data_IF_701186990265
#
_entry.id   IF_701186990265
#
_cell.length_a   1.000
_cell.length_b   1.000
_cell.length_c   1.000
_cell.angle_alpha   90.00
_cell.angle_beta   90.00
_cell.angle_gamma   90.00
#
_symmetry.space_group_name_H-M   'P 1'
#
loop_
_entity.id
_entity.type
_entity.pdbx_description
1 polymer ?
#
# COMPACT_ATOMS: atom_id res chain seq x y z
N UNK A 1 19.61 9.62 22.69
CA UNK A 1 20.39 8.68 21.50
C UNK A 1 19.45 8.53 20.24
N UNK A 2 19.78 9.01 19.57
CA UNK A 2 18.47 9.33 18.42
C UNK A 2 18.09 8.11 17.89
N UNK A 3 16.40 8.30 17.97
CA UNK A 3 15.50 7.35 17.39
C UNK A 3 15.83 7.41 15.75
N UNK A 4 16.28 6.15 15.42
CA UNK A 4 16.40 5.91 13.81
C UNK A 4 15.22 5.86 13.02
N UNK A 5 14.71 6.59 12.73
CA UNK A 5 13.09 6.84 11.68
C UNK A 5 14.07 5.58 10.96
N UNK A 6 12.86 4.86 10.49
CA UNK A 6 13.55 3.69 8.38
C UNK A 6 13.47 4.61 7.83
N UNK A 7 15.02 3.90 7.44
CA UNK A 7 14.86 5.01 6.06
C UNK A 7 14.49 4.18 4.78
N UNK A 8 13.12 4.91 4.64
CA UNK A 8 11.77 4.41 3.71
C UNK A 8 12.27 5.09 2.50
N UNK A 9 12.62 4.15 1.37
CA UNK A 9 12.89 5.33 -0.08
C UNK A 9 12.54 4.20 -0.79
N UNK A 10 11.74 4.96 -1.91
CA UNK A 10 10.65 4.02 -2.65
C UNK A 10 11.78 3.77 -3.61
N UNK A 11 11.56 2.39 -3.99
CA UNK A 11 12.15 1.33 -4.96
C UNK A 11 11.34 1.24 -6.39
N UNK A 12 12.16 1.22 -7.52
CA UNK A 12 11.21 1.89 -8.72
C UNK A 12 12.30 0.15 -9.58
N UNK A 13 11.56 -0.54 -10.50
CA UNK A 13 12.35 -1.12 -11.44
C UNK A 13 11.37 -2.14 -11.68
N UNK A 14 12.12 -3.01 -12.73
CA UNK A 14 10.96 -3.88 -13.48
C UNK A 14 11.34 -5.31 -12.88
N UNK A 15 10.44 -6.25 -13.31
CA UNK A 15 10.85 -7.48 -12.71
C UNK A 15 10.19 -8.42 -14.45
N UNK A 16 10.35 -9.88 -14.22
CA UNK A 16 10.01 -10.61 -15.52
C UNK A 16 9.55 -11.69 -14.60
N UNK A 17 7.97 -11.75 -14.07
CA UNK A 17 7.40 -12.99 -13.81
C UNK A 17 6.53 -14.08 -15.07
N UNK A 18 6.64 -14.67 -15.11
CA UNK A 18 6.18 -16.10 -16.22
C UNK A 18 5.98 -15.18 -17.69
N UNK A 19 7.21 -14.97 -18.01
CA UNK A 19 7.28 -14.07 -19.47
C UNK A 19 6.51 -13.29 -20.08
N UNK A 20 6.12 -12.69 -18.41
CA UNK A 20 5.78 -11.04 -18.63
C UNK A 20 6.64 -10.08 -17.55
N UNK A 21 6.79 -8.76 -18.35
CA UNK A 21 7.83 -7.88 -17.61
C UNK A 21 6.48 -7.08 -17.10
N UNK A 22 6.97 -6.74 -15.73
CA UNK A 22 6.20 -5.95 -14.68
C UNK A 22 7.00 -4.39 -13.87
N UNK A 23 6.50 -3.40 -14.32
CA UNK A 23 6.98 -2.37 -13.95
C UNK A 23 6.48 -2.11 -12.48
N UNK A 24 7.13 -1.80 -11.36
CA UNK A 24 6.76 -1.15 -10.23
C UNK A 24 7.55 -0.50 -9.18
N UNK A 25 6.81 -0.27 -8.54
CA UNK A 25 7.24 1.25 -7.99
C UNK A 25 6.74 0.52 -6.37
N UNK A 26 7.58 0.33 -4.67
CA UNK A 26 7.43 -0.44 -4.25
C UNK A 26 8.04 0.72 -3.08
N UNK A 27 7.54 0.68 -1.52
CA UNK A 27 7.79 1.08 -0.35
C UNK A 27 7.22 -0.05 0.78
N UNK A 28 8.47 -0.09 2.08
CA UNK A 28 8.31 -1.04 2.98
C UNK A 28 8.46 0.16 4.48
N UNK A 29 7.25 0.03 4.95
CA UNK A 29 7.67 0.69 6.62
C UNK A 29 7.18 -0.31 7.78
N UNK A 30 8.23 -0.32 8.69
CA UNK A 30 8.20 -0.90 9.44
C UNK A 30 8.65 -0.13 11.00
N UNK A 31 7.69 -0.22 11.82
CA UNK A 31 7.70 0.06 13.23
C UNK A 31 8.59 -0.85 14.05
N UNK A 32 7.99 -1.83 13.89
CA UNK A 32 8.23 -3.07 14.50
C UNK A 32 7.70 -4.46 13.38
N UNK A 33 7.99 -5.33 14.33
CA UNK A 33 8.21 -6.64 13.18
C UNK A 33 6.31 -7.12 13.18
N UNK A 34 5.72 -6.54 14.04
CA UNK A 34 4.27 -7.18 13.72
C UNK A 34 3.29 -5.34 13.61
N UNK A 35 4.66 -4.46 13.32
CA UNK A 35 3.68 -3.44 12.77
C UNK A 35 4.32 -2.32 11.80
N UNK A 36 3.96 -2.93 10.60
CA UNK A 36 4.44 -3.01 9.34
C UNK A 36 3.67 -3.04 7.90
N UNK A 37 3.98 -2.34 7.02
CA UNK A 37 3.14 -3.04 5.57
C UNK A 37 4.40 -2.12 4.73
N UNK A 38 3.78 -3.06 3.33
CA UNK A 38 4.32 -3.07 1.90
C UNK A 38 3.21 -2.48 1.02
N UNK A 39 3.81 -1.26 0.33
CA UNK A 39 3.03 -0.91 -0.38
C UNK A 39 3.71 -1.15 -1.96
N UNK A 40 3.23 -1.92 -3.09
CA UNK A 40 3.46 -2.18 -4.30
C UNK A 40 2.52 -1.26 -5.35
N UNK A 41 3.31 -0.44 -5.96
CA UNK A 41 2.44 -0.34 -7.15
C UNK A 41 2.92 -0.37 -8.28
N UNK A 42 2.15 -1.67 -9.63
CA UNK A 42 2.80 -2.35 -10.37
C UNK A 42 2.25 -2.23 -11.73
N UNK A 43 2.06 -2.27 -12.69
CA UNK A 43 1.62 -2.29 -13.81
C UNK A 43 2.49 -3.00 -15.44
N UNK A 44 1.46 -3.99 -15.88
CA UNK A 44 1.95 -5.16 -16.49
C UNK A 44 2.74 -3.80 -18.11
N UNK A 45 4.19 -4.13 -18.35
CA UNK A 45 4.47 -3.31 -19.20
C UNK A 45 4.16 -3.20 -21.00
N UNK A 46 3.66 -4.45 -20.85
CA UNK A 46 3.66 -4.62 -22.38
C UNK A 46 1.72 -4.90 -22.56
N UNK A 47 0.91 -4.94 -21.88
CA UNK A 47 -0.47 -4.74 -21.85
C UNK A 47 -1.23 -3.45 -20.90
N UNK A 48 -1.63 -2.52 -21.53
CA UNK A 48 -2.11 -1.71 -21.13
C UNK A 48 -3.10 -2.29 -19.79
N UNK A 49 -2.80 -3.18 -18.82
CA UNK A 49 -3.25 -3.36 -18.07
C UNK A 49 -3.52 -1.78 -16.84
N UNK A 50 -4.77 -1.77 -16.24
CA UNK A 50 -4.91 -0.64 -15.12
C UNK A 50 -3.63 -1.36 -14.00
N UNK A 51 -3.04 0.40 -13.51
CA UNK A 51 -2.29 0.22 -12.43
C UNK A 51 -2.82 -0.13 -11.41
N UNK A 52 -2.37 -1.64 -10.66
CA UNK A 52 -2.54 -1.95 -9.23
C UNK A 52 -2.16 -1.72 -8.73
N UNK A 53 -2.46 -1.60 -7.15
CA UNK A 53 -2.11 -0.95 -5.89
C UNK A 53 -2.32 -1.99 -4.58
N UNK A 54 -1.49 -3.02 -4.31
CA UNK A 54 -0.96 -3.85 -3.23
C UNK A 54 -0.66 -3.54 -1.86
N UNK A 55 -1.52 -3.94 -0.69
CA UNK A 55 -1.74 -3.41 0.52
C UNK A 55 -0.91 -4.69 1.24
N UNK A 56 0.27 -4.50 1.41
CA UNK A 56 0.33 -6.14 2.57
C UNK A 56 0.67 -5.31 3.66
N UNK A 57 -0.23 -6.29 5.18
CA UNK A 57 0.03 -5.93 6.10
C UNK A 57 0.88 -6.90 6.93
N UNK A 58 1.40 -6.27 7.45
CA UNK A 58 1.94 -7.26 9.14
C UNK A 58 1.51 -6.76 9.90
N UNK A 59 -0.35 -6.40 10.22
CA UNK A 59 -0.93 -6.18 11.08
C UNK A 59 -1.69 -7.06 12.00
N UNK A 60 -2.03 -6.69 13.44
CA UNK A 60 -3.00 -7.80 13.81
C UNK A 60 -4.20 -7.10 13.52
N UNK A 61 -5.01 -7.58 12.15
CA UNK A 61 -6.30 -6.89 11.73
C UNK A 61 -7.58 -8.08 11.92
N UNK A 62 -7.91 -7.97 12.47
CA UNK A 62 -9.40 -8.64 12.47
C UNK A 62 -10.33 -8.85 10.95
N UNK A 63 -10.44 -9.55 10.65
CA UNK A 63 -10.57 -10.15 9.24
C UNK A 63 -11.83 -9.62 8.88
N UNK A 64 -12.60 -10.04 10.08
CA UNK A 64 -14.30 -9.46 10.07
C UNK A 64 -14.83 -8.18 10.02
N UNK A 65 -14.18 -7.24 10.09
CA UNK A 65 -13.80 -5.71 10.22
C UNK A 65 -13.18 -4.79 9.27
N UNK A 66 -13.96 -3.81 8.82
CA UNK A 66 -13.59 -3.01 7.83
C UNK A 66 -12.23 -1.78 8.16
N UNK A 67 -11.41 -1.90 7.41
CA UNK A 67 -10.52 -1.34 7.51
C UNK A 67 -10.48 0.07 6.38
N UNK A 68 -10.41 1.22 7.11
CA UNK A 68 -10.77 2.62 6.67
C UNK A 68 -9.88 2.79 6.25
N UNK A 69 -9.52 3.52 5.16
CA UNK A 69 -8.39 3.96 4.81
C UNK A 69 -8.25 5.30 4.34
N UNK A 70 -7.72 6.42 4.82
CA UNK A 70 -7.31 7.76 4.95
C UNK A 70 -6.40 8.35 4.26
N UNK A 71 -6.40 9.03 2.53
CA UNK A 71 -5.53 9.65 1.58
C UNK A 71 -5.30 11.41 2.88
N UNK A 72 -4.07 11.89 3.21
CA UNK A 72 -4.07 12.97 3.61
C UNK A 72 -2.88 13.54 3.02
N UNK A 73 -3.36 14.87 2.97
CA UNK A 73 -2.00 16.14 2.37
C UNK A 73 -2.60 17.30 3.40
N UNK A 74 -0.91 17.21 3.84
CA UNK A 74 -0.95 18.80 5.42
C UNK A 74 -1.69 17.94 6.48
N UNK A 75 -1.82 16.89 6.86
CA UNK A 75 -2.68 16.58 7.60
C UNK A 75 -4.18 16.70 7.79
N UNK A 76 -4.38 16.81 6.44
CA UNK A 76 -6.12 17.01 6.38
C UNK A 76 -6.31 15.47 5.62
N UNK A 77 -7.68 15.39 5.61
CA UNK A 77 -8.17 14.03 5.36
C UNK A 77 -8.30 14.79 3.66
N UNK A 78 -8.68 13.84 2.40
CA UNK A 78 -9.35 14.56 1.61
C UNK A 78 -9.61 13.45 0.58
N UNK A 79 -9.40 12.20 0.73
CA UNK A 79 -10.15 10.73 -0.08
C UNK A 79 -9.90 9.60 0.64
N UNK A 80 -11.05 8.63 0.56
CA UNK A 80 -11.18 7.87 1.80
C UNK A 80 -11.48 6.52 1.04
N UNK A 81 -11.96 5.42 1.76
CA UNK A 81 -12.18 4.18 1.18
C UNK A 81 -12.34 3.28 2.59
N UNK A 82 -13.33 2.40 2.15
CA UNK A 82 -13.32 0.98 3.23
C UNK A 82 -13.06 -0.40 2.71
N UNK A 83 -12.20 -1.09 3.68
CA UNK A 83 -12.25 -2.37 2.67
C UNK A 83 -12.40 -3.03 3.72
N UNK A 84 -12.45 -4.70 3.33
CA UNK A 84 -11.98 -5.97 4.08
C UNK A 84 -11.01 -6.68 3.61
N UNK A 85 -9.72 -6.94 4.59
CA UNK A 85 -8.48 -7.82 4.38
C UNK A 85 -9.01 -9.16 3.49
N UNK A 86 -8.23 -9.52 2.90
CA UNK A 86 -8.55 -10.79 2.27
C UNK A 86 -7.71 -11.78 3.80
N UNK A 87 -7.72 -12.24 4.18
CA UNK A 87 -6.71 -13.50 5.21
C UNK A 87 -6.06 -14.56 4.27
N UNK A 88 -5.15 -13.96 4.38
CA UNK A 88 -3.62 -14.99 4.20
C UNK A 88 -4.34 -16.15 3.13
N UNK A 89 -4.19 -15.91 2.09
CA UNK A 89 -3.94 -16.90 0.93
C UNK A 89 -2.35 -17.62 1.32
N UNK A 90 -2.19 -18.34 1.71
CA UNK A 90 -0.58 -19.08 1.59
C UNK A 90 0.22 -18.92 0.72
N UNK A 91 0.97 -17.64 0.74
CA UNK A 91 2.13 -17.93 -0.37
C UNK A 91 3.13 -17.52 0.43
N UNK A 92 3.84 -18.97 0.63
CA UNK A 92 5.26 -18.97 1.91
C UNK A 92 6.30 -18.49 1.84
N UNK A 93 6.10 -17.17 0.83
CA UNK A 93 7.32 -16.41 0.49
C UNK A 93 6.94 -14.68 0.91
N UNK A 94 5.60 -14.89 1.30
CA UNK A 94 5.89 -13.11 2.01
C UNK A 94 5.48 -13.78 3.86
N UNK A 95 6.30 -12.44 4.22
CA UNK A 95 6.12 -11.92 5.39
C UNK A 95 4.67 -11.42 6.17
N UNK A 96 3.83 -11.29 5.04
CA UNK A 96 2.46 -10.48 5.32
C UNK A 96 1.66 -10.86 5.06
N UNK A 97 0.73 -11.32 6.27
CA UNK A 97 -0.39 -12.19 6.41
C UNK A 97 -1.42 -11.76 5.83
N UNK A 98 -1.73 -10.49 5.54
CA UNK A 98 -2.78 -9.44 5.23
C UNK A 98 -2.96 -8.92 3.96
N UNK A 99 -3.41 -9.17 2.88
CA UNK A 99 -3.24 -8.47 1.93
C UNK A 99 -4.77 -7.90 1.22
N UNK A 100 -4.46 -6.24 0.64
CA UNK A 100 -5.44 -6.15 -0.45
C UNK A 100 -5.31 -5.80 -1.51
N UNK A 101 -6.02 -5.61 -2.44
CA UNK A 101 -5.58 -5.16 -4.00
C UNK A 101 -6.60 -4.66 -4.70
N UNK A 102 -6.20 -3.23 -5.03
CA UNK A 102 -6.80 -2.44 -5.72
C UNK A 102 -6.64 -2.51 -7.06
N UNK A 103 -7.34 -2.38 -8.52
CA UNK A 103 -7.40 -1.72 -9.55
C UNK A 103 -7.65 -0.53 -9.61
N UNK A 104 -7.41 0.27 -10.04
CA UNK A 104 -7.12 1.70 -10.88
C UNK A 104 -8.61 1.85 -11.38
N UNK A 105 -9.20 0.74 -12.10
CA UNK A 105 -10.44 0.68 -12.87
C UNK A 105 -11.68 0.26 -11.81
N UNK A 106 -11.24 -0.59 -10.80
CA UNK A 106 -12.42 -0.81 -9.55
C UNK A 106 -12.22 0.02 -8.56
N UNK A 107 -12.31 1.12 -8.50
CA UNK A 107 -12.28 2.21 -7.64
C UNK A 107 -12.63 3.73 -8.05
N UNK A 108 -13.58 4.46 -7.78
CA UNK A 108 -14.17 5.58 -7.76
C UNK A 108 -13.06 6.48 -7.73
N UNK A 109 -12.08 6.46 -6.99
CA UNK A 109 -11.13 7.55 -6.44
C UNK A 109 -9.95 7.01 -7.69
N UNK A 110 -8.95 8.28 -8.28
CA UNK A 110 -7.99 8.33 -9.26
C UNK A 110 -7.31 7.56 -8.21
N UNK A 111 -6.70 6.41 -8.30
CA UNK A 111 -5.62 6.29 -7.06
C UNK A 111 -4.46 6.37 -7.51
N UNK A 112 -4.05 6.44 -8.50
CA UNK A 112 -2.11 6.91 -8.64
C UNK A 112 -2.42 8.41 -8.50
N UNK A 113 -2.99 9.15 -8.83
CA UNK A 113 -3.02 10.41 -8.92
C UNK A 113 -3.52 10.98 -6.95
N UNK A 114 -4.52 10.13 -6.66
CA UNK A 114 -4.52 10.46 -5.35
C UNK A 114 -3.29 10.15 -4.19
N UNK A 115 -2.55 9.01 -4.93
CA UNK A 115 -1.03 8.65 -3.85
C UNK A 115 0.04 9.75 -3.95
N UNK A 116 -0.31 10.13 -5.39
CA UNK A 116 0.95 11.10 -5.41
C UNK A 116 0.85 12.44 -4.73
N UNK A 117 -1.01 12.91 -4.68
CA UNK A 117 -1.24 14.15 -4.00
C UNK A 117 -1.09 13.99 -2.35
N UNK A 118 -1.03 12.62 -1.95
CA UNK A 118 -1.10 12.88 -0.22
C UNK A 118 0.34 12.55 -0.18
N UNK A 119 0.16 13.01 1.28
CA UNK A 119 1.82 12.79 2.08
C UNK A 119 1.55 11.36 2.83
N UNK A 120 0.62 11.17 3.63
CA UNK A 120 0.30 9.88 4.43
C UNK A 120 -1.12 9.44 3.97
N UNK A 121 -0.81 8.24 4.19
CA UNK A 121 -2.44 7.66 4.07
C UNK A 121 -2.18 6.43 5.88
N UNK A 122 -3.74 6.88 5.95
CA UNK A 122 -3.93 6.59 7.75
C UNK A 122 -4.71 5.19 7.39
N UNK A 123 -4.66 4.09 7.91
CA UNK A 123 -5.25 3.13 8.02
C UNK A 123 -5.92 2.68 9.63
N UNK A 124 -7.14 3.06 9.79
CA UNK A 124 -8.03 2.47 10.82
C UNK A 124 -8.50 1.24 10.68
N UNK A 125 -8.20 0.51 11.71
CA UNK A 125 -8.41 -1.09 12.18
C UNK A 125 -8.56 -1.52 13.00
N UNK A 126 -9.64 -2.62 13.20
CA UNK A 126 -9.80 -3.22 14.60
C UNK A 126 -8.60 -4.46 14.81
N UNK A 127 -8.23 -4.58 15.92
CA UNK A 127 -7.16 -5.50 15.84
C UNK A 127 -8.19 -6.87 16.31
N UNK A 128 -7.79 -8.19 16.21
CA UNK A 128 -8.34 -8.92 16.67
C UNK A 128 -8.47 -9.16 17.95
N UNK A 129 -8.13 -8.42 19.04
CA UNK A 129 -8.71 -8.28 20.20
C UNK A 129 -9.81 -7.46 20.06
N UNK A 130 -10.53 -6.86 19.52
CA UNK A 130 -11.54 -5.68 19.53
C UNK A 130 -11.05 -4.28 19.47
N UNK A 131 -9.69 -4.14 19.63
CA UNK A 131 -8.73 -2.69 19.90
C UNK A 131 -8.81 -1.82 19.39
N UNK A 132 -9.40 -0.93 18.46
CA UNK A 132 -8.66 0.16 18.07
C UNK A 132 -7.46 0.57 17.53
N UNK A 133 -6.76 0.43 15.87
CA UNK A 133 -5.71 0.74 16.29
C UNK A 133 -5.27 1.47 14.53
N UNK A 134 -4.31 2.44 14.24
CA UNK A 134 -3.95 3.01 13.55
C UNK A 134 -2.58 2.79 13.09
N UNK A 135 -2.39 2.98 12.03
CA UNK A 135 -0.89 2.37 11.20
C UNK A 135 -0.86 3.92 10.10
N UNK A 136 0.02 4.47 10.13
CA UNK A 136 0.43 5.51 9.15
C UNK A 136 1.58 5.19 8.31
N UNK A 137 1.27 5.33 6.88
CA UNK A 137 2.04 4.70 6.04
C UNK A 137 2.52 6.46 5.23
N UNK A 138 4.24 6.66 5.29
CA UNK A 138 4.43 8.21 4.65
C UNK A 138 4.65 7.74 3.02
N UNK A 139 3.93 9.12 2.09
CA UNK A 139 3.92 8.81 0.82
C UNK A 139 5.03 9.53 0.34
N UNK A 140 5.98 10.49 1.28
CA UNK A 140 6.55 11.15 0.56
C UNK A 140 7.52 10.66 -0.16
N UNK A 141 8.06 11.17 -1.44
CA UNK A 141 9.19 10.82 -2.48
C UNK A 141 8.36 10.41 -3.47
N UNK A 142 7.09 9.65 -3.13
CA UNK A 142 6.08 9.30 -4.41
C UNK A 142 5.37 10.12 -5.27
N UNK A 143 5.75 10.65 -6.41
CA UNK A 143 5.64 11.61 -7.42
C UNK A 143 5.46 11.79 -8.51
N UNK A 144 5.34 12.54 -9.02
CA UNK A 144 4.81 12.36 -10.90
C UNK A 144 6.29 11.64 -11.52
N UNK A 145 7.56 11.75 -11.05
CA UNK A 145 8.06 10.78 -12.14
C UNK A 145 7.81 9.23 -12.18
N UNK A 146 7.20 8.64 -11.55
CA UNK A 146 7.03 7.23 -11.51
C UNK A 146 5.80 7.25 -12.41
N UNK A 147 5.01 8.09 -12.68
CA UNK A 147 4.14 8.26 -13.52
C UNK A 147 4.55 8.02 -14.89
N UNK A 148 6.00 8.15 -15.12
CA UNK A 148 6.70 7.49 -16.61
C UNK A 148 6.64 6.31 -16.57
N UNK A 149 6.43 5.63 -15.86
CA UNK A 149 6.41 4.13 -15.54
C UNK A 149 5.38 3.04 -16.18
N UNK A 150 4.15 4.13 -15.47
CA UNK A 150 3.00 3.83 -15.69
C UNK A 150 2.44 3.84 -17.14
N UNK A 151 3.05 4.57 -18.00
CA UNK A 151 2.09 5.59 -19.11
C UNK A 151 2.55 4.54 -20.25
#
# INVERSE_FOLDING_TARGET
MKRKTPRIDWTAGTETKEGMELSYVAKSVSYDDDFAMTLIVARQKDNPTPVEFWYMFALDIDPAQEVSMTFQKRGRGFAGMSFLINPAIEIPAIAFPNIVTFSESSTTLNMLQTHIDSDTIIFDYTTTEGKQSVFKFPLTGFNEKYLEQFI
#
